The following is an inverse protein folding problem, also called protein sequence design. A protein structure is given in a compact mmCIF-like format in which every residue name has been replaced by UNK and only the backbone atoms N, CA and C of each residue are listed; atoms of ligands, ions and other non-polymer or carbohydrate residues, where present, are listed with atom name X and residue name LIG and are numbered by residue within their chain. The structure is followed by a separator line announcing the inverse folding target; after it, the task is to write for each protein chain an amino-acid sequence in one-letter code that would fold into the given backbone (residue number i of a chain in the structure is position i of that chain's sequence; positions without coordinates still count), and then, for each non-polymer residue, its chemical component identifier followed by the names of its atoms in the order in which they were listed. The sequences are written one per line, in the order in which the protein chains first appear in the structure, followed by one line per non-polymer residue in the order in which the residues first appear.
data_IF_402186099880
#
_entry.id   IF_402186099880
#
_cell.length_a   1.000
_cell.length_b   1.000
_cell.length_c   1.000
_cell.angle_alpha   90.00
_cell.angle_beta   90.00
_cell.angle_gamma   90.00
#
_symmetry.space_group_name_H-M   'P 1'
#
loop_
_entity.id
_entity.type
_entity.pdbx_description
1 polymer ?
#
# COMPACT_ATOMS: atom_id res chain seq x y z
N UNK A 1 -14.82 -1.68 7.85
CA UNK A 1 -13.89 -1.47 7.72
C UNK A 1 -13.38 -1.55 6.20
N UNK A 2 -14.35 -2.35 5.46
CA UNK A 2 -14.66 -2.52 3.71
C UNK A 2 -14.09 -1.26 3.10
N UNK A 3 -14.84 -0.23 3.42
CA UNK A 3 -15.69 0.87 3.12
C UNK A 3 -14.01 1.87 2.59
N UNK A 4 -13.74 1.74 3.94
CA UNK A 4 -12.24 2.66 4.16
C UNK A 4 -11.32 2.07 3.54
N UNK A 5 -10.55 0.87 3.52
CA UNK A 5 -10.34 -0.11 2.40
C UNK A 5 -10.45 0.37 0.82
N UNK A 6 -11.70 0.54 0.59
CA UNK A 6 -12.36 1.04 -0.80
C UNK A 6 -11.81 2.17 -1.13
N UNK A 7 -11.69 3.21 -0.12
CA UNK A 7 -11.41 4.56 0.04
C UNK A 7 -10.15 4.85 -0.44
N UNK A 8 -9.02 3.98 0.27
CA UNK A 8 -7.58 3.57 0.33
C UNK A 8 -7.26 3.40 -1.41
N UNK A 9 -7.62 2.09 -1.24
CA UNK A 9 -7.28 1.62 -2.56
C UNK A 9 -7.64 2.27 -4.05
N UNK A 10 -8.46 3.10 -4.10
CA UNK A 10 -8.87 3.34 -4.84
C UNK A 10 -7.98 4.82 -5.01
N UNK A 11 -6.97 5.33 -4.45
CA UNK A 11 -5.72 6.35 -4.44
C UNK A 11 -5.02 5.74 -5.81
N UNK A 12 -4.89 3.96 -5.59
CA UNK A 12 -3.79 3.53 -5.94
C UNK A 12 -4.54 2.36 -7.10
N UNK A 13 -5.91 3.09 -7.76
CA UNK A 13 -6.15 2.17 -9.16
C UNK A 13 -7.04 0.57 -8.55
N UNK A 14 -6.97 0.32 -7.25
CA UNK A 14 -7.23 -1.19 -6.94
C UNK A 14 -8.54 -1.15 -6.44
N UNK A 15 -8.95 -2.48 -6.89
CA UNK A 15 -10.52 -2.49 -6.42
C UNK A 15 -10.17 -4.12 -6.02
N UNK A 16 -11.00 -4.22 -4.79
CA UNK A 16 -10.99 -5.27 -3.83
C UNK A 16 -12.26 -6.44 -4.73
N UNK A 17 -11.80 -7.73 -5.38
CA UNK A 17 -12.00 -8.88 -6.02
C UNK A 17 -12.83 -9.83 -4.59
N UNK A 18 -11.94 -10.25 -3.69
CA UNK A 18 -12.64 -11.28 -2.97
C UNK A 18 -11.42 -10.60 -1.54
N UNK A 19 -12.14 -11.81 -0.68
CA UNK A 19 -11.73 -11.17 1.11
C UNK A 19 -11.84 -12.52 1.72
N UNK A 20 -10.57 -12.75 2.46
CA UNK A 20 -11.08 -13.87 3.62
C UNK A 20 -10.58 -13.42 4.74
N UNK A 21 -10.70 -13.86 5.65
CA UNK A 21 -10.89 -13.73 7.25
C UNK A 21 -10.29 -14.45 7.81
N UNK A 22 -9.21 -15.10 8.97
CA UNK A 22 -9.07 -15.68 10.18
C UNK A 22 -8.95 -14.60 11.70
N UNK A 23 -8.31 -15.48 12.56
CA UNK A 23 -8.16 -15.02 13.64
C UNK A 23 -7.33 -13.82 13.60
N UNK A 24 -6.58 -13.78 12.99
CA UNK A 24 -4.56 -12.75 12.48
C UNK A 24 -4.95 -12.28 11.78
N UNK A 25 -5.35 -12.52 11.10
CA UNK A 25 -5.51 -11.59 9.33
C UNK A 25 -6.55 -11.80 8.85
N UNK A 26 -6.98 -10.53 8.18
CA UNK A 26 -7.26 -9.93 7.29
C UNK A 26 -6.57 -10.08 5.35
N UNK A 27 -7.10 -11.07 4.49
CA UNK A 27 -6.82 -11.09 3.43
C UNK A 27 -7.53 -10.61 2.22
N UNK A 28 -6.92 -9.72 1.50
CA UNK A 28 -8.03 -9.36 0.39
C UNK A 28 -7.23 -9.45 -0.91
N UNK A 29 -7.80 -9.89 -1.78
CA UNK A 29 -7.75 -10.34 -2.98
C UNK A 29 -8.23 -8.82 -4.19
N UNK A 30 -6.88 -8.10 -4.58
CA UNK A 30 -7.06 -7.05 -5.41
C UNK A 30 -6.76 -6.95 -6.87
N UNK A 31 -7.80 -6.50 -7.73
CA UNK A 31 -7.14 -6.52 -9.39
C UNK A 31 -6.22 -6.70 -9.97
N UNK A 32 -5.49 -6.25 -9.20
CA UNK A 32 -3.98 -6.67 -9.67
C UNK A 32 -2.93 -6.96 -8.50
N UNK A 33 -3.40 -7.24 -7.41
CA UNK A 33 -2.86 -6.69 -6.11
C UNK A 33 -3.06 -7.64 -4.65
N UNK A 34 -2.54 -7.83 -3.53
CA UNK A 34 -2.77 -8.08 -2.49
C UNK A 34 -2.76 -7.24 -1.22
N UNK A 35 -3.76 -7.00 -0.69
CA UNK A 35 -3.63 -6.63 0.90
C UNK A 35 -4.02 -7.40 1.86
N UNK A 36 -2.68 -7.42 2.90
CA UNK A 36 -2.96 -8.49 4.52
C UNK A 36 -3.09 -7.38 5.50
N UNK A 37 -3.69 -7.08 6.44
CA UNK A 37 -3.84 -6.65 7.21
C UNK A 37 -3.83 -7.43 8.39
N UNK A 38 -3.33 -8.00 9.53
CA UNK A 38 -3.34 -7.79 11.01
C UNK A 38 -3.31 -7.22 12.39
N UNK A 39 -2.93 -7.31 13.26
CA UNK A 39 -3.21 -6.40 14.65
C UNK A 39 -2.21 -5.08 14.66
N UNK A 40 -0.98 -5.51 14.14
CA UNK A 40 -0.05 -4.38 14.22
C UNK A 40 0.40 -4.48 12.67
N UNK A 41 -0.07 -5.27 11.55
CA UNK A 41 1.11 -4.88 10.61
C UNK A 41 0.33 -5.08 9.15
N UNK A 42 0.28 -4.48 8.06
CA UNK A 42 -0.27 -4.14 7.12
C UNK A 42 0.80 -4.67 6.50
N UNK A 43 0.60 -5.12 4.95
CA UNK A 43 1.43 -5.74 3.80
C UNK A 43 0.43 -5.54 2.77
N UNK A 44 0.46 -4.33 1.81
CA UNK A 44 0.29 -4.29 0.31
C UNK A 44 1.31 -4.27 -0.44
N UNK A 45 0.85 -4.96 -1.36
CA UNK A 45 1.73 -5.30 -2.99
C UNK A 45 0.80 -4.86 -3.92
N UNK A 46 1.57 -4.29 -4.94
CA UNK A 46 0.60 -3.65 -6.02
C UNK A 46 1.97 -4.43 -7.45
N UNK A 47 1.28 -4.26 -8.30
CA UNK A 47 2.20 -4.42 -9.65
C UNK A 47 1.64 -3.39 -10.62
N UNK A 48 2.15 -3.63 -12.41
CA UNK A 48 1.21 -2.48 -13.33
C UNK A 48 2.60 -1.30 -12.86
N UNK A 49 1.55 0.02 -12.88
CA UNK A 49 1.89 1.37 -13.23
C UNK A 49 1.30 1.89 -11.91
N UNK A 50 1.06 0.86 -10.72
CA UNK A 50 0.37 1.43 -9.56
C UNK A 50 1.47 2.54 -8.45
N UNK A 51 0.85 4.07 -8.35
CA UNK A 51 1.91 4.79 -7.30
C UNK A 51 1.46 4.18 -5.87
N UNK A 52 2.17 2.94 -5.43
CA UNK A 52 2.18 2.63 -3.97
C UNK A 52 2.31 3.48 -2.76
N UNK A 53 3.30 4.20 -3.31
CA UNK A 53 4.31 5.73 -2.15
C UNK A 53 3.52 6.55 -1.92
N UNK A 54 1.96 6.54 -2.66
CA UNK A 54 1.26 7.78 -2.63
C UNK A 54 0.10 7.45 -1.88
N UNK A 55 0.08 5.79 -1.36
CA UNK A 55 -1.09 5.39 -0.15
C UNK A 55 -0.61 5.35 1.24
N UNK A 56 0.87 5.88 0.89
CA UNK A 56 0.86 5.61 2.82
C UNK A 56 0.68 6.97 3.66
N UNK A 57 0.82 8.03 3.43
CA UNK A 57 -0.04 8.87 4.20
C UNK A 57 -1.63 9.12 4.62
N UNK A 58 -2.26 8.77 3.28
CA UNK A 58 -3.71 8.26 3.43
C UNK A 58 -4.08 6.84 4.71
N UNK A 59 -3.03 5.64 4.39
CA UNK A 59 -3.15 4.57 5.55
C UNK A 59 -2.18 4.56 6.44
N UNK A 60 -1.35 6.01 6.98
CA UNK A 60 -1.23 5.78 7.90
C UNK A 60 -2.28 6.86 9.07
N UNK A 61 -2.83 8.19 8.56
CA UNK A 61 -3.89 8.40 8.57
C UNK A 61 -5.56 7.50 9.14
N UNK A 62 -5.30 6.51 8.07
CA UNK A 62 -6.77 5.99 8.36
C UNK A 62 -6.59 4.87 9.73
N UNK A 63 -5.18 4.50 9.55
CA UNK A 63 -4.76 3.57 10.58
C UNK A 63 -4.42 4.27 12.53
N UNK A 64 -4.35 5.18 12.21
CA UNK A 64 -4.29 6.12 13.68
C UNK A 64 -5.82 6.34 14.00
N UNK A 65 -6.86 7.07 12.97
CA UNK A 65 -8.46 7.31 13.17
C UNK A 65 -9.13 5.64 13.23
N UNK A 66 -8.40 4.70 12.92
CA UNK A 66 -9.67 4.02 13.16
C UNK A 66 -8.74 2.27 14.09
N UNK A 67 -7.33 2.45 14.32
CA UNK A 67 -6.74 1.59 15.36
C UNK A 67 -6.06 2.46 16.99
N UNK A 68 -6.23 3.51 16.34
CA UNK A 68 -5.36 4.34 17.65
C UNK A 68 -3.47 4.27 17.54
N UNK A 69 -3.00 3.65 16.60
CA UNK A 69 -1.53 3.99 16.41
C UNK A 69 -0.98 5.10 15.44
N UNK A 70 -0.38 6.12 16.24
CA UNK A 70 0.21 7.19 16.26
C UNK A 70 2.08 7.35 15.66
N UNK A 71 2.35 5.70 16.17
CA UNK A 71 3.83 5.68 15.37
C UNK A 71 3.76 4.57 14.48
N UNK A 72 4.75 4.88 13.87
CA UNK A 72 5.24 2.91 12.85
C UNK A 72 6.63 2.88 13.51
N UNK A 73 6.64 1.44 13.93
CA UNK A 73 7.64 0.82 14.46
C UNK A 73 8.88 0.54 13.07
N UNK A 74 8.37 0.31 12.17
CA UNK A 74 8.67 -0.08 10.94
C UNK A 74 8.10 -0.15 9.76
N UNK A 75 9.48 0.39 8.87
CA UNK A 75 8.64 0.67 7.27
C UNK A 75 9.19 -0.37 6.22
N UNK A 76 9.31 -1.10 5.49
CA UNK A 76 10.47 -1.91 4.73
C UNK A 76 9.16 -1.54 3.33
N UNK A 77 9.83 -1.19 2.60
CA UNK A 77 9.76 -0.85 1.29
C UNK A 77 10.44 -1.52 0.10
N UNK A 78 9.89 -2.66 -0.54
CA UNK A 78 10.95 -3.37 -1.55
C UNK A 78 10.38 -3.24 -3.01
N UNK A 79 11.38 -3.74 -3.82
CA UNK A 79 10.32 -4.11 -5.12
C UNK A 79 11.68 -4.98 -6.19
N UNK A 80 11.45 -5.71 -7.36
CA UNK A 80 12.36 -5.75 -8.02
C UNK A 80 12.60 -5.19 -9.52
N UNK A 81 13.65 -5.01 -10.35
CA UNK A 81 14.06 -3.94 -11.28
C UNK A 81 12.52 -4.26 -12.21
N UNK A 82 12.15 -3.35 -12.55
CA UNK A 82 11.05 -2.75 -13.55
C UNK A 82 11.21 -3.67 -14.74
N UNK A 83 10.77 -4.36 -16.01
CA UNK A 83 11.05 -4.91 -16.57
C UNK A 83 10.76 -3.50 -18.22
N UNK A 84 10.01 -2.38 -17.77
CA UNK A 84 9.61 -1.35 -18.59
C UNK A 84 9.75 0.25 -17.24
N UNK A 85 10.99 0.64 -16.52
CA UNK A 85 11.04 1.61 -15.83
C UNK A 85 10.21 3.16 -16.47
N UNK A 86 10.78 2.82 -17.47
CA UNK A 86 9.84 4.46 -18.53
C UNK A 86 8.35 4.61 -18.24
N UNK A 87 7.67 3.29 -18.18
CA UNK A 87 6.46 3.15 -18.25
C UNK A 87 5.25 3.63 -16.77
N UNK A 88 6.46 3.61 -15.66
CA UNK A 88 6.47 4.02 -14.28
C UNK A 88 6.13 5.73 -14.01
N UNK A 89 5.34 6.15 -13.32
CA UNK A 89 5.53 7.82 -12.64
C UNK A 89 6.72 7.91 -12.57
N UNK A 90 7.04 9.21 -12.81
CA UNK A 90 8.40 9.87 -12.45
C UNK A 90 8.66 9.67 -10.59
N UNK A 91 7.81 9.72 -9.99
CA UNK A 91 8.24 9.15 -8.55
C UNK A 91 8.42 7.26 -8.10
N UNK A 92 8.07 6.46 -9.15
CA UNK A 92 8.30 5.26 -9.23
C UNK A 92 9.30 4.70 -10.20
N UNK A 93 9.91 5.87 -11.05
CA UNK A 93 10.44 5.71 -12.34
C UNK A 93 12.15 5.15 -12.18
N UNK A 94 12.53 5.28 -10.53
CA UNK A 94 13.96 4.61 -10.44
C UNK A 94 14.26 4.46 -8.95
N UNK A 95 15.00 3.88 -8.02
CA UNK A 95 15.11 3.89 -7.00
C UNK A 95 15.02 4.88 -6.26
N UNK A 96 16.00 5.53 -6.60
CA UNK A 96 16.33 6.72 -6.04
C UNK A 96 15.57 7.92 -6.03
N UNK A 97 14.45 8.45 -6.74
CA UNK A 97 13.10 9.09 -6.69
C UNK A 97 12.12 8.11 -5.35
N UNK A 98 12.46 7.22 -5.58
CA UNK A 98 11.57 6.42 -4.49
C UNK A 98 12.01 6.50 -2.92
N UNK A 99 13.32 6.36 -3.01
CA UNK A 99 13.66 6.77 -1.87
C UNK A 99 13.88 8.19 -1.29
N UNK A 100 13.88 9.42 -2.19
CA UNK A 100 13.82 10.78 -2.19
C UNK A 100 12.05 11.04 -1.28
N UNK A 101 10.97 9.80 -2.28
CA UNK A 101 9.93 10.39 -1.46
C UNK A 101 9.32 9.91 -0.28
N UNK A 102 10.13 8.67 0.11
CA UNK A 102 10.04 8.40 1.50
C UNK A 102 10.44 9.18 2.36
N UNK A 103 11.75 9.85 2.55
CA UNK A 103 12.75 10.18 2.93
C UNK A 103 11.67 11.97 2.99
N UNK A 104 11.15 12.37 2.06
CA UNK A 104 10.11 13.58 2.72
C UNK A 104 8.91 13.48 2.86
N UNK A 105 8.41 12.47 3.72
CA UNK A 105 7.25 11.71 4.12
C UNK A 105 7.27 12.03 5.41
#
# INVERSE_FOLDING_TARGET
YRKAWDSLLSFVNCKIISFKRNEHLDAYVLSESSLFVSKNRIIIKTCGSTTLLRCLEPLLYLVKQMAGFDEVVDIFYSRKNFMRPELQDDSHRTFENEVEALDNL
#
